data_IF_918774391705
#
_entry.id   IF_918774391705
#
_cell.length_a   1.000
_cell.length_b   1.000
_cell.length_c   1.000
_cell.angle_alpha   90.00
_cell.angle_beta   90.00
_cell.angle_gamma   90.00
#
_symmetry.space_group_name_H-M   'P 1'
#
loop_
_entity.id
_entity.type
_entity.pdbx_description
1 polymer ?
#
# COMPACT_ATOMS: atom_id res chain seq x y z
N UNK A 1 -45.95 2.36 -17.67
CA UNK A 1 -44.50 2.61 -17.90
C UNK A 1 -43.67 2.33 -17.30
N UNK A 2 -42.52 0.99 -17.36
CA UNK A 2 -41.56 0.57 -15.95
C UNK A 2 -40.41 0.24 -16.78
N UNK A 3 -40.22 1.44 -17.21
CA UNK A 3 -38.37 1.41 -17.07
C UNK A 3 -37.35 2.73 -16.42
N UNK A 4 -37.93 3.12 -15.43
CA UNK A 4 -37.07 3.98 -14.78
C UNK A 4 -36.46 3.13 -13.31
N UNK A 5 -37.72 2.66 -12.70
CA UNK A 5 -37.33 2.68 -11.39
C UNK A 5 -36.24 0.76 -11.70
N UNK A 6 -36.34 0.44 -12.36
CA UNK A 6 -35.19 -0.95 -12.81
C UNK A 6 -33.94 0.23 -13.09
N UNK A 7 -33.60 0.88 -13.56
CA UNK A 7 -32.12 1.41 -13.68
C UNK A 7 -31.84 2.41 -12.78
N UNK A 8 -32.36 2.81 -12.18
CA UNK A 8 -32.28 3.44 -10.95
C UNK A 8 -31.19 2.31 -9.84
N UNK A 9 -32.19 0.80 -9.63
CA UNK A 9 -32.31 0.25 -9.03
C UNK A 9 -30.77 -0.72 -9.38
N UNK A 10 -30.10 -0.88 -10.59
CA UNK A 10 -29.04 -1.08 -11.25
C UNK A 10 -27.45 0.00 -10.56
N UNK A 11 -27.76 0.91 -10.70
CA UNK A 11 -27.00 2.18 -10.18
C UNK A 11 -26.60 2.10 -8.55
N UNK A 12 -27.95 1.76 -7.79
CA UNK A 12 -27.86 1.49 -6.72
C UNK A 12 -26.85 0.43 -6.08
N UNK A 13 -26.81 -0.66 -7.16
CA UNK A 13 -26.45 -1.63 -6.77
C UNK A 13 -25.43 -1.87 -6.76
N UNK A 14 -24.66 -1.24 -8.28
CA UNK A 14 -23.18 -1.20 -8.20
C UNK A 14 -22.62 -0.11 -7.56
N UNK A 15 -23.15 0.83 -6.80
CA UNK A 15 -22.52 1.53 -5.85
C UNK A 15 -22.77 0.87 -4.15
N UNK A 16 -23.58 -0.06 -3.89
CA UNK A 16 -23.85 -0.86 -3.18
C UNK A 16 -22.54 -2.00 -2.78
N UNK A 17 -22.45 -2.68 -4.19
CA UNK A 17 -21.46 -3.52 -3.92
C UNK A 17 -19.87 -3.18 -3.79
N UNK A 18 -19.68 -2.13 -4.45
CA UNK A 18 -18.09 -1.14 -3.94
C UNK A 18 -18.59 -0.82 -2.33
N UNK A 19 -19.24 -0.72 -1.69
CA UNK A 19 -19.37 -1.05 -0.39
C UNK A 19 -19.29 -2.12 0.68
N UNK A 20 -19.74 -2.75 -0.13
CA UNK A 20 -19.84 -4.56 0.25
C UNK A 20 -18.96 -5.43 0.27
N UNK A 21 -17.70 -4.36 -0.51
CA UNK A 21 -16.50 -4.60 -0.71
C UNK A 21 -15.61 -4.86 0.60
N UNK A 22 -16.08 -3.89 1.52
CA UNK A 22 -15.62 -4.03 2.70
C UNK A 22 -16.38 -4.96 3.72
N UNK A 23 -16.81 -5.82 3.07
CA UNK A 23 -17.28 -7.40 4.17
C UNK A 23 -16.27 -7.57 4.90
N UNK A 24 -15.85 -7.85 6.35
CA UNK A 24 -14.76 -8.47 6.92
C UNK A 24 -14.94 -10.27 6.28
N UNK A 25 -13.96 -10.41 5.27
CA UNK A 25 -13.60 -11.94 5.24
C UNK A 25 -13.52 -12.66 6.68
N UNK A 26 -14.55 -12.50 7.92
CA UNK A 26 -14.71 -13.64 8.96
C UNK A 26 -14.32 -15.09 8.22
N UNK A 27 -12.95 -15.42 8.27
CA UNK A 27 -13.11 -16.46 7.41
C UNK A 27 -11.08 -17.00 7.59
N UNK A 28 -10.12 -16.67 8.26
CA UNK A 28 -9.27 -16.73 8.65
C UNK A 28 -8.25 -16.62 9.49
N UNK A 29 -8.26 -17.68 10.85
CA UNK A 29 -7.43 -17.85 11.80
C UNK A 29 -6.50 -16.30 12.16
N UNK A 30 -6.34 -15.77 13.19
CA UNK A 30 -5.49 -14.86 13.93
C UNK A 30 -4.48 -14.27 13.36
N UNK A 31 -4.49 -13.70 12.01
CA UNK A 31 -3.79 -13.00 11.28
C UNK A 31 -4.25 -11.93 11.41
N UNK A 32 -2.89 -11.15 12.20
CA UNK A 32 -3.08 -8.74 11.89
C UNK A 32 -3.62 -9.05 10.19
N UNK A 33 -4.39 -8.29 10.37
CA UNK A 33 -4.78 -7.62 9.11
C UNK A 33 -4.24 -5.83 8.76
N UNK A 34 -3.85 -5.79 7.21
CA UNK A 34 -3.16 -4.73 7.25
C UNK A 34 -3.77 -3.79 6.72
N UNK A 35 -3.83 -2.43 6.08
CA UNK A 35 -4.38 -1.62 5.18
C UNK A 35 -3.64 -0.98 4.39
N UNK A 36 -3.71 -0.61 3.37
CA UNK A 36 -2.79 0.00 2.61
C UNK A 36 -3.33 1.36 2.06
N UNK A 37 -4.65 1.77 2.12
CA UNK A 37 -5.27 3.22 1.66
C UNK A 37 -6.45 4.07 2.88
N UNK A 38 -6.20 4.56 3.40
CA UNK A 38 -6.75 5.07 4.18
C UNK A 38 -8.37 5.31 3.13
N UNK A 39 -9.51 5.95 4.11
CA UNK A 39 -10.57 5.78 3.63
C UNK A 39 -10.82 7.07 2.58
N UNK A 40 -9.98 8.08 3.26
CA UNK A 40 -10.33 9.97 2.09
C UNK A 40 -8.98 10.15 1.51
N UNK A 41 -7.95 9.03 1.32
CA UNK A 41 -6.73 9.08 0.98
C UNK A 41 -7.14 8.39 -0.82
N UNK A 42 -6.60 9.74 -1.75
CA UNK A 42 -6.47 9.48 -3.40
C UNK A 42 -5.36 8.84 -3.41
N UNK A 43 -5.50 7.53 -4.23
CA UNK A 43 -4.13 6.93 -4.66
C UNK A 43 -3.13 7.49 -6.17
N UNK A 44 -2.19 8.05 -5.74
CA UNK A 44 -1.11 8.53 -6.92
C UNK A 44 -1.47 7.85 -8.29
N UNK A 45 -1.89 8.48 -9.34
CA UNK A 45 -2.00 7.96 -10.24
C UNK A 45 -0.88 6.77 -10.89
N UNK A 46 0.37 7.37 -10.71
CA UNK A 46 1.54 6.38 -10.90
C UNK A 46 1.40 4.93 -10.23
N UNK A 47 0.71 4.73 -9.05
CA UNK A 47 0.71 3.26 -8.36
C UNK A 47 -0.57 2.63 -9.37
N UNK A 48 -1.63 3.36 -9.57
CA UNK A 48 -2.70 2.38 -10.57
C UNK A 48 -2.02 1.90 -11.27
N UNK A 49 -1.47 2.30 -12.17
CA UNK A 49 -0.37 1.57 -13.52
C UNK A 49 0.83 0.43 -13.51
N UNK A 50 0.71 0.25 -11.83
CA UNK A 50 1.50 -0.48 -11.93
C UNK A 50 0.97 -2.23 -11.85
N UNK A 51 1.50 -3.05 -12.98
CA UNK A 51 1.16 -4.17 -13.10
C UNK A 51 2.49 -5.46 -13.27
N UNK A 52 2.57 -5.66 -11.85
CA UNK A 52 3.44 -6.10 -11.28
C UNK A 52 2.74 -7.00 -10.13
N UNK A 53 3.82 -8.43 -10.37
CA UNK A 53 3.56 -9.23 -9.36
C UNK A 53 4.96 -9.52 -8.66
N UNK A 54 4.74 -9.87 -6.81
CA UNK A 54 6.32 -10.39 -6.08
C UNK A 54 5.77 -11.50 -6.31
N UNK A 55 7.20 -12.29 -6.50
CA UNK A 55 7.64 -13.90 -6.62
C UNK A 55 7.88 -14.36 -5.64
N UNK A 56 6.88 -15.12 -4.78
CA UNK A 56 7.37 -16.23 -3.81
C UNK A 56 6.64 -17.39 -3.51
N UNK A 57 6.15 -18.56 -2.83
CA UNK A 57 5.41 -19.60 -2.75
C UNK A 57 3.94 -19.53 -3.41
N UNK A 58 3.42 -18.06 -3.30
CA UNK A 58 2.25 -17.47 -4.23
C UNK A 58 2.87 -16.23 -5.08
N UNK A 59 2.12 -15.86 -6.01
CA UNK A 59 2.47 -14.83 -6.95
C UNK A 59 1.90 -14.04 -6.79
N UNK A 60 1.64 -12.88 -5.49
CA UNK A 60 0.83 -11.84 -5.28
C UNK A 60 1.22 -10.38 -6.21
N UNK A 61 -0.04 -9.48 -6.47
CA UNK A 61 -0.02 -8.22 -7.12
C UNK A 61 0.79 -7.34 -5.73
N UNK A 62 1.32 -6.49 -6.72
CA UNK A 62 1.91 -4.96 -5.87
C UNK A 62 0.14 -4.08 -5.71
N UNK A 63 0.07 -4.06 -4.36
CA UNK A 63 -1.25 -2.98 -3.95
C UNK A 63 -0.88 -1.77 -3.93
N UNK A 64 -1.40 -0.72 -4.22
CA UNK A 64 -1.43 0.70 -4.18
C UNK A 64 -1.24 0.99 -2.43
N UNK A 65 -0.30 1.72 -1.96
CA UNK A 65 -0.37 2.47 -0.69
C UNK A 65 -0.32 3.61 -0.78
N UNK A 66 -1.69 4.48 -0.43
CA UNK A 66 -1.78 5.88 0.55
C UNK A 66 -2.11 6.25 1.90
N UNK A 67 -1.36 6.23 2.77
CA UNK A 67 -1.85 6.47 4.44
C UNK A 67 -1.28 7.75 4.42
N UNK A 68 -1.87 8.82 5.74
CA UNK A 68 -1.53 9.49 6.10
C UNK A 68 -0.65 9.32 6.96
N UNK A 69 -0.09 10.74 7.08
CA UNK A 69 1.45 10.59 7.91
C UNK A 69 2.06 12.26 8.12
N UNK A 70 1.81 13.18 9.40
CA UNK A 70 2.04 14.46 9.06
C UNK A 70 3.83 14.69 9.07
N UNK A 71 4.11 13.36 9.49
CA UNK A 71 5.72 13.42 9.48
C UNK A 71 6.15 13.55 8.43
N UNK A 72 5.55 13.04 7.12
CA UNK A 72 6.14 13.41 5.61
C UNK A 72 6.31 14.53 5.06
N UNK A 73 5.62 16.04 5.45
CA UNK A 73 5.93 17.14 4.71
C UNK A 73 7.03 17.62 5.97
N UNK A 74 7.65 16.87 6.90
CA UNK A 74 8.79 18.00 8.03
C UNK A 74 10.01 16.35 6.79
N UNK A 75 9.76 15.51 6.43
CA UNK A 75 10.91 14.58 5.85
C UNK A 75 11.22 13.10 6.89
N UNK A 76 10.16 13.51 7.61
CA UNK A 76 10.37 12.34 8.63
C UNK A 76 9.74 11.01 8.99
N UNK A 77 10.29 9.93 8.40
CA UNK A 77 10.08 8.65 8.39
C UNK A 77 9.01 8.14 9.58
N UNK A 78 7.95 7.11 9.48
CA UNK A 78 7.34 6.62 10.69
C UNK A 78 8.40 5.42 10.96
N UNK A 79 8.36 5.49 12.52
CA UNK A 79 9.21 4.48 12.97
C UNK A 79 8.86 3.25 12.76
N UNK A 80 8.67 2.08 13.59
CA UNK A 80 8.12 0.65 13.07
C UNK A 80 7.05 0.65 13.92
N UNK A 81 6.88 1.39 15.19
CA UNK A 81 5.47 1.88 16.28
C UNK A 81 4.38 2.45 15.29
N UNK A 82 5.01 3.32 14.61
CA UNK A 82 4.38 4.61 14.01
C UNK A 82 3.92 3.35 12.63
N UNK A 83 4.67 3.12 11.72
CA UNK A 83 4.38 2.01 10.79
C UNK A 83 3.39 1.35 11.49
N UNK A 84 3.41 0.87 12.29
CA UNK A 84 2.45 -0.32 12.90
C UNK A 84 0.92 -0.13 12.75
N UNK A 85 0.99 1.20 13.74
CA UNK A 85 -0.39 2.04 13.68
C UNK A 85 -1.00 2.47 13.02
N UNK A 86 -0.36 3.06 11.93
CA UNK A 86 -0.78 3.19 10.29
C UNK A 86 -1.22 1.78 9.69
N UNK A 87 -0.44 0.57 9.58
CA UNK A 87 -0.86 -0.05 8.81
C UNK A 87 -2.12 -1.14 9.60
N UNK A 88 -1.94 -1.08 10.54
CA UNK A 88 -2.94 -2.09 11.67
C UNK A 88 -3.03 -1.29 12.75
N UNK A 89 -4.75 -1.26 12.63
CA UNK A 89 -5.37 -0.05 14.13
C UNK A 89 -5.27 -1.04 14.97
N UNK A 90 -5.47 -2.49 14.75
CA UNK A 90 -6.32 -3.48 15.61
C UNK A 90 -4.54 -4.59 16.55
N UNK A 91 -4.06 -4.52 15.34
CA UNK A 91 -2.53 -5.06 16.20
C UNK A 91 -1.19 -4.40 16.28
N UNK A 92 -0.80 -4.73 17.49
CA UNK A 92 0.63 -4.38 17.47
C UNK A 92 1.68 -5.00 16.52
N UNK A 93 2.15 -4.19 15.72
CA UNK A 93 3.55 -5.30 14.57
C UNK A 93 4.79 -4.72 15.21
N UNK A 94 5.01 -3.79 15.55
CA UNK A 94 6.14 -3.14 15.80
C UNK A 94 7.31 -3.89 16.02
N UNK A 95 7.45 -5.17 16.51
CA UNK A 95 8.83 -5.96 16.31
C UNK A 95 8.60 -6.59 15.69
N UNK A 96 7.40 -6.30 14.73
CA UNK A 96 8.06 -7.81 13.24
C UNK A 96 8.21 -6.91 11.94
N UNK A 97 8.07 -5.68 12.32
CA UNK A 97 8.44 -4.88 11.35
C UNK A 97 10.34 -4.60 11.24
N UNK A 98 10.80 -4.79 10.25
CA UNK A 98 12.28 -4.64 10.28
C UNK A 98 12.78 -3.51 8.49
N UNK A 99 13.35 -2.56 8.79
CA UNK A 99 13.76 -1.97 7.62
C UNK A 99 14.83 -2.73 6.31
N UNK A 100 14.59 -2.99 5.28
CA UNK A 100 15.61 -3.19 4.32
C UNK A 100 15.79 -2.48 3.15
N UNK A 101 17.26 -2.57 3.28
CA UNK A 101 17.48 -1.66 1.30
C UNK A 101 16.95 -2.00 0.17
N UNK A 102 16.65 -1.19 -0.60
CA UNK A 102 16.40 -1.39 -1.98
C UNK A 102 16.97 -2.35 -2.37
N UNK A 103 18.16 -3.13 -2.70
CA UNK A 103 19.27 -3.58 -2.88
C UNK A 103 19.15 -5.02 -2.11
N UNK A 104 18.68 -5.14 -1.23
CA UNK A 104 18.23 -6.01 -0.33
C UNK A 104 17.01 -7.49 -0.79
N UNK A 105 15.69 -6.23 -0.65
CA UNK A 105 14.73 -6.65 -1.41
C UNK A 105 14.72 -6.54 -3.01
N UNK A 106 15.34 -6.02 -3.97
CA UNK A 106 15.65 -6.31 -5.16
C UNK A 106 16.99 -6.58 -5.55
N UNK A 107 17.28 -7.99 -5.08
CA UNK A 107 19.08 -8.15 -5.88
C UNK A 107 19.04 -8.39 -7.57
N UNK A 108 18.07 -8.75 -8.35
CA UNK A 108 18.02 -8.80 -9.55
C UNK A 108 17.53 -7.63 -10.34
N UNK A 109 17.46 -6.19 -10.14
CA UNK A 109 16.61 -5.47 -10.24
C UNK A 109 14.85 -6.05 -11.11
N UNK A 110 14.43 -6.77 -10.57
CA UNK A 110 13.16 -6.96 -11.19
C UNK A 110 11.63 -5.96 -10.70
N UNK A 111 12.37 -5.50 -9.84
CA UNK A 111 11.28 -4.50 -9.71
C UNK A 111 11.47 -2.88 -9.99
N UNK A 112 12.51 -2.95 -10.73
CA UNK A 112 12.68 -1.28 -10.88
C UNK A 112 11.76 -0.50 -11.17
N UNK A 113 10.58 -1.08 -11.98
CA UNK A 113 9.13 -0.28 -12.45
C UNK A 113 8.52 0.28 -11.00
N UNK A 114 8.30 -0.70 -10.20
CA UNK A 114 7.50 -0.66 -8.73
C UNK A 114 8.52 0.40 -8.33
N UNK A 115 9.82 0.20 -8.14
CA UNK A 115 10.69 1.60 -7.39
C UNK A 115 10.26 2.75 -8.10
N UNK A 116 10.61 2.80 -9.15
CA UNK A 116 10.57 4.09 -9.97
C UNK A 116 8.64 4.93 -10.21
N UNK A 117 7.48 3.89 -10.00
CA UNK A 117 6.15 3.75 -9.91
C UNK A 117 6.43 5.31 -8.12
N UNK A 118 6.82 4.38 -7.35
CA UNK A 118 6.35 4.94 -5.83
C UNK A 118 7.30 6.02 -5.75
N UNK A 119 8.68 6.77 -6.63
CA UNK A 119 9.24 7.82 -6.63
C UNK A 119 8.20 8.41 -7.73
N UNK A 120 7.81 8.17 -8.42
CA UNK A 120 6.85 8.97 -9.10
C UNK A 120 5.84 9.68 -8.78
N UNK A 121 4.93 8.82 -7.64
CA UNK A 121 4.18 9.26 -6.85
C UNK A 121 4.16 10.23 -5.48
N UNK A 122 5.56 9.97 -4.83
CA UNK A 122 5.92 11.04 -3.89
C UNK A 122 6.15 12.30 -4.43
N UNK A 123 5.98 12.33 -6.11
CA UNK A 123 6.50 14.27 -6.17
C UNK A 123 5.35 14.10 -7.58
N UNK A 124 4.12 13.52 -7.32
CA UNK A 124 2.87 13.55 -8.61
C UNK A 124 2.23 15.10 -8.53
N UNK A 125 2.60 15.63 -6.70
CA UNK A 125 1.90 16.85 -6.94
C UNK A 125 2.68 18.25 -6.78
N UNK A 126 4.65 17.35 -6.94
CA UNK A 126 5.63 18.50 -6.81
C UNK A 126 6.49 18.54 -8.22
N UNK A 127 5.80 19.58 -9.06
CA UNK A 127 6.00 19.11 -10.63
C UNK A 127 7.86 19.77 -10.60
N UNK A 128 8.48 20.56 -10.00
CA UNK A 128 9.65 21.17 -9.50
C UNK A 128 10.78 19.64 -9.37
N UNK A 129 10.00 18.96 -8.46
CA UNK A 129 10.92 17.48 -8.01
C UNK A 129 11.50 16.87 -8.35
N UNK A 130 13.07 16.57 -8.36
CA UNK A 130 14.20 15.62 -9.19
C UNK A 130 13.36 14.58 -8.09
N UNK A 131 12.29 13.26 -9.08
CA UNK A 131 12.16 11.83 -8.66
C UNK A 131 13.20 10.88 -8.48
N UNK A 132 14.74 11.44 -8.98
CA UNK A 132 15.87 10.61 -8.68
C UNK A 132 16.35 10.90 -7.24
N UNK A 133 15.98 12.09 -6.21
CA UNK A 133 16.26 12.38 -4.85
C UNK A 133 15.02 11.93 -4.37
N UNK A 134 14.05 11.32 -4.68
CA UNK A 134 13.33 10.36 -3.81
C UNK A 134 13.69 9.24 -2.84
N UNK A 135 13.62 9.64 -1.52
CA UNK A 135 14.16 8.80 -0.57
C UNK A 135 12.91 7.05 -0.68
N UNK A 136 13.76 5.81 -1.17
CA UNK A 136 12.74 5.02 -0.91
C UNK A 136 13.41 4.02 -0.12
N UNK A 137 12.16 3.25 1.31
CA UNK A 137 12.41 2.49 2.17
C UNK A 137 11.56 1.84 1.98
N UNK A 138 12.17 0.28 1.87
CA UNK A 138 11.19 -0.93 2.29
C UNK A 138 10.97 -1.43 3.80
N UNK A 139 10.19 -1.57 3.75
CA UNK A 139 9.95 -2.85 5.28
C UNK A 139 9.34 -3.97 5.10
N UNK A 140 10.00 -4.59 5.76
CA UNK A 140 9.32 -6.07 6.00
C UNK A 140 8.79 -6.69 7.07
N UNK A 141 7.22 -6.83 6.91
CA UNK A 141 6.61 -7.08 8.24
C UNK A 141 6.02 -8.32 8.06
N UNK A 142 6.10 -9.07 9.14
CA UNK A 142 6.48 -10.42 9.48
C UNK A 142 4.84 -10.65 10.40
N UNK A 143 3.74 -10.99 9.48
CA UNK A 143 2.37 -11.17 10.20
C UNK A 143 2.67 -12.63 10.85
N UNK A 144 3.04 -13.86 10.28
CA UNK A 144 3.23 -15.21 10.42
C UNK A 144 4.54 -16.16 10.13
N UNK A 145 4.65 -16.66 10.55
CA UNK A 145 6.18 -17.76 9.75
C UNK A 145 5.51 -17.91 8.59
N UNK A 146 4.92 -17.62 7.73
CA UNK A 146 4.43 -18.28 6.45
C UNK A 146 4.04 -16.77 5.70
N UNK A 147 4.06 -15.77 6.32
CA UNK A 147 3.25 -14.67 5.70
C UNK A 147 3.73 -13.54 6.22
N UNK A 148 4.57 -12.62 4.95
CA UNK A 148 5.01 -11.53 5.12
C UNK A 148 4.41 -10.49 3.82
N UNK A 149 4.78 -9.49 4.36
CA UNK A 149 4.29 -7.92 3.28
C UNK A 149 5.50 -7.05 3.28
N UNK A 150 6.26 -6.78 2.49
CA UNK A 150 6.84 -5.78 1.81
C UNK A 150 6.39 -4.86 1.37
N UNK A 151 6.70 -3.55 2.05
CA UNK A 151 6.02 -2.10 2.30
C UNK A 151 7.11 -1.52 1.22
N UNK A 152 6.90 -0.76 0.28
CA UNK A 152 8.10 -0.04 -0.72
C UNK A 152 7.47 1.15 -0.98
N UNK A 153 7.69 2.22 -0.11
CA UNK A 153 7.37 3.57 0.56
C UNK A 153 8.24 5.05 0.29
N UNK A 154 7.70 5.37 -0.20
CA UNK A 154 8.25 6.82 -0.18
C UNK A 154 7.25 8.32 0.54
N UNK A 155 7.82 9.36 0.73
CA UNK A 155 7.00 10.35 1.85
C UNK A 155 6.74 11.62 0.63
N UNK A 156 5.61 11.32 0.29
CA UNK A 156 5.03 12.30 -0.12
C UNK A 156 4.39 13.64 0.77
N UNK A 157 5.25 14.34 1.03
CA UNK A 157 5.66 15.87 1.34
C UNK A 157 4.84 17.17 0.92
N UNK A 158 4.53 16.84 -0.46
CA UNK A 158 3.00 18.13 -0.40
C UNK A 158 1.38 17.74 0.20
N UNK A 159 1.73 16.08 -0.31
CA UNK A 159 0.35 14.91 0.71
C UNK A 159 0.51 14.97 2.01
N UNK A 160 1.40 15.34 2.54
CA UNK A 160 1.67 14.92 3.98
C UNK A 160 0.94 13.63 4.63
N UNK A 161 2.05 12.63 3.98
CA UNK A 161 1.62 10.85 3.63
C UNK A 161 2.44 10.39 2.90
N UNK A 162 2.36 9.01 3.34
CA UNK A 162 3.23 7.77 2.54
C UNK A 162 2.26 7.11 1.67
N UNK A 163 3.18 7.07 0.64
CA UNK A 163 2.38 6.84 -0.44
C UNK A 163 3.74 5.84 -1.27
N UNK A 164 3.03 4.58 -1.51
CA UNK A 164 3.66 3.27 -2.27
C UNK A 164 3.20 2.35 -2.66
N UNK A 165 4.27 1.08 -2.75
CA UNK A 165 3.34 -0.04 -3.36
C UNK A 165 3.75 -1.47 -1.60
N UNK A 166 2.63 -2.10 -1.71
CA UNK A 166 2.87 -3.66 -1.04
C UNK A 166 2.79 -4.57 -1.54
N UNK A 167 3.59 -5.23 -1.36
CA UNK A 167 3.04 -6.90 -1.92
C UNK A 167 3.62 -8.01 -0.61
N UNK A 168 2.48 -8.81 -0.83
CA UNK A 168 1.91 -10.17 -0.22
C UNK A 168 3.32 -11.34 -0.49
N UNK A 169 3.91 -11.59 0.45
CA UNK A 169 4.97 -12.90 0.59
C UNK A 169 4.30 -14.43 1.12
N UNK A 170 4.30 -15.50 0.74
CA UNK A 170 4.27 -17.10 1.21
C UNK A 170 5.80 -17.48 1.32
N UNK A 171 5.83 -18.29 2.51
CA UNK A 171 6.70 -19.11 2.43
C UNK A 171 6.20 -20.55 3.16
N UNK A 172 6.40 -21.76 2.39
CA UNK A 172 6.11 -22.79 2.98
C UNK A 172 6.95 -23.85 3.44
#
# INVERSE_FOLDING_TARGET
MSSDDAYMSFLDKANSDLNAGRAPQQGASGTARTETVDATTQIPAPLQSVDAYYISDADEPFEPVALRWEGASKGVWPSADQLSGLISPDADLSQAISTLTPTSFDPKNQYASVLHAVRSAAVEKDLDADQSNVEVKVYRVELTSTKLEYWVLALDAPGGRVVGLRAKAFES
#
